data_IF_484392624150
#
_entry.id   IF_484392624150
#
_cell.length_a   1.000
_cell.length_b   1.000
_cell.length_c   1.000
_cell.angle_alpha   90.00
_cell.angle_beta   90.00
_cell.angle_gamma   90.00
#
_symmetry.space_group_name_H-M   'P 1'
#
loop_
_entity.id
_entity.type
_entity.pdbx_description
1 polymer ?
#
# COMPACT_ATOMS: atom_id res chain seq x y z
N UNK A 1 46.32 26.19 -14.91
CA UNK A 1 46.80 25.45 -13.90
C UNK A 1 46.39 26.13 -12.82
N UNK A 2 45.62 25.67 -11.77
CA UNK A 2 45.33 24.56 -11.80
C UNK A 2 43.79 23.99 -10.93
N UNK A 3 42.97 23.71 -11.40
CA UNK A 3 41.77 22.91 -11.12
C UNK A 3 41.91 22.52 -9.75
N UNK A 4 41.00 22.69 -8.40
CA UNK A 4 40.07 21.47 -7.90
C UNK A 4 39.14 22.15 -7.29
N UNK A 5 37.87 21.21 -8.14
CA UNK A 5 36.76 21.02 -7.62
C UNK A 5 36.97 19.69 -6.42
N UNK A 6 36.64 19.38 -5.52
CA UNK A 6 35.96 18.34 -5.03
C UNK A 6 33.74 18.99 -4.32
N UNK A 7 33.24 18.21 -5.58
CA UNK A 7 32.87 17.23 -5.77
C UNK A 7 31.94 16.98 -4.01
N UNK A 8 30.83 17.27 -4.64
CA UNK A 8 29.51 16.31 -3.70
C UNK A 8 30.03 15.87 -2.27
N UNK A 9 29.63 16.62 -1.16
CA UNK A 9 28.93 15.31 0.27
C UNK A 9 27.55 16.34 0.38
N UNK A 10 26.15 15.46 -0.23
CA UNK A 10 25.25 15.19 0.24
C UNK A 10 25.03 14.33 1.12
N UNK A 11 25.50 15.09 2.53
CA UNK A 11 24.92 14.04 3.61
C UNK A 11 23.55 13.76 3.64
N UNK A 12 23.10 12.75 3.09
CA UNK A 12 21.78 12.64 3.62
C UNK A 12 22.11 11.94 5.31
N UNK A 13 22.65 12.22 6.25
CA UNK A 13 22.93 11.32 7.60
C UNK A 13 21.33 10.21 7.87
N UNK A 14 21.18 9.12 7.20
CA UNK A 14 20.22 8.20 7.80
C UNK A 14 20.58 7.94 8.93
N UNK A 15 19.68 8.94 9.76
CA UNK A 15 19.75 8.66 11.61
C UNK A 15 18.46 7.45 11.46
N UNK A 16 18.72 7.05 12.34
CA UNK A 16 17.46 5.94 12.80
C UNK A 16 16.66 6.98 13.46
N UNK A 17 15.22 7.25 13.17
CA UNK A 17 14.01 8.01 13.92
C UNK A 17 13.98 9.18 13.34
N UNK A 18 14.33 9.28 11.93
CA UNK A 18 14.06 10.48 11.60
C UNK A 18 12.88 10.33 10.26
N UNK A 19 11.46 10.87 10.84
CA UNK A 19 10.15 11.48 10.15
C UNK A 19 11.34 12.64 9.23
N UNK A 20 11.11 12.24 7.95
CA UNK A 20 11.43 13.64 6.85
C UNK A 20 10.12 13.31 5.86
N UNK A 21 9.61 14.49 6.09
CA UNK A 21 8.34 15.42 5.35
C UNK A 21 8.83 15.38 4.08
N UNK A 22 8.54 14.48 3.02
CA UNK A 22 9.45 14.79 1.28
C UNK A 22 8.71 15.54 0.30
N UNK A 23 9.81 16.86 -0.59
CA UNK A 23 8.94 16.96 -1.53
C UNK A 23 8.27 16.15 -2.22
N UNK A 24 7.95 16.75 -3.41
CA UNK A 24 6.55 15.92 -4.08
C UNK A 24 7.41 15.11 -4.95
N UNK A 25 8.38 15.49 -5.58
CA UNK A 25 9.80 14.63 -6.23
C UNK A 25 10.06 13.35 -5.72
N UNK A 26 10.60 13.56 -4.48
CA UNK A 26 11.31 12.90 -3.36
C UNK A 26 9.94 11.33 -3.24
N UNK A 27 8.69 11.82 -3.13
CA UNK A 27 7.57 11.35 -2.66
C UNK A 27 7.66 10.31 -3.87
N UNK A 28 7.10 10.98 -5.12
CA UNK A 28 6.97 9.95 -6.02
C UNK A 28 8.19 9.14 -6.25
N UNK A 29 9.35 9.72 -6.19
CA UNK A 29 10.73 8.58 -6.29
C UNK A 29 10.15 6.72 -5.44
N UNK A 30 9.64 7.60 -3.89
CA UNK A 30 9.36 6.35 -3.16
C UNK A 30 8.31 5.78 -3.66
N UNK A 31 7.23 6.14 -4.01
CA UNK A 31 6.13 5.79 -4.13
C UNK A 31 6.39 4.81 -5.51
N UNK A 32 6.68 5.51 -6.87
CA UNK A 32 7.31 4.57 -7.55
C UNK A 32 7.90 3.42 -7.55
N UNK A 33 8.84 3.11 -6.39
CA UNK A 33 9.79 2.78 -5.76
C UNK A 33 9.10 1.59 -5.12
N UNK A 34 8.15 1.52 -4.52
CA UNK A 34 7.38 0.71 -3.66
C UNK A 34 6.13 -0.29 -4.58
N UNK A 35 5.44 0.70 -5.74
CA UNK A 35 4.65 0.47 -6.68
C UNK A 35 5.33 -0.90 -7.37
N UNK A 36 6.78 -0.81 -8.04
CA UNK A 36 7.58 -1.54 -8.73
C UNK A 36 8.14 -2.84 -7.99
N UNK A 37 8.59 -2.72 -6.95
CA UNK A 37 8.89 -3.97 -6.12
C UNK A 37 7.69 -4.57 -5.42
N UNK A 38 6.41 -4.17 -5.14
CA UNK A 38 5.00 -5.16 -4.56
C UNK A 38 4.59 -5.48 -6.45
N UNK A 39 5.04 -5.26 -6.77
CA UNK A 39 4.68 -5.70 -8.17
C UNK A 39 5.47 -6.26 -9.23
N UNK A 40 6.77 -6.72 -8.42
CA UNK A 40 7.84 -7.34 -9.82
C UNK A 40 7.53 -8.46 -9.61
N UNK A 41 6.93 -9.37 -9.28
CA UNK A 41 7.37 -10.94 -9.15
C UNK A 41 5.55 -11.09 -8.72
N UNK A 42 5.11 -12.45 -8.79
CA UNK A 42 4.14 -13.42 -8.16
C UNK A 42 4.37 -13.60 -7.11
N UNK A 43 3.32 -13.46 -6.36
CA UNK A 43 3.14 -13.36 -4.79
C UNK A 43 2.06 -14.39 -4.48
N UNK A 44 2.42 -15.27 -3.29
CA UNK A 44 1.16 -16.06 -2.70
C UNK A 44 1.18 -15.64 -1.29
N UNK A 45 0.48 -15.07 -0.05
CA UNK A 45 0.75 -15.23 1.19
C UNK A 45 -0.52 -15.06 1.46
N UNK A 46 -0.43 -15.17 3.35
CA UNK A 46 -1.64 -14.66 4.20
C UNK A 46 -1.26 -13.43 5.00
N UNK A 47 -2.18 -12.61 4.90
CA UNK A 47 -2.71 -11.24 5.02
C UNK A 47 -3.44 -11.46 6.72
N UNK A 48 -3.10 -10.30 7.37
CA UNK A 48 -3.61 -10.76 8.98
C UNK A 48 -4.56 -9.32 9.05
N UNK A 49 -5.97 -8.99 8.99
CA UNK A 49 -6.57 -8.47 8.84
C UNK A 49 -6.92 -7.54 10.22
N UNK A 50 -6.69 -6.50 10.89
CA UNK A 50 -7.02 -5.96 12.57
C UNK A 50 -8.10 -5.08 12.19
N UNK A 51 -9.06 -5.08 12.45
CA UNK A 51 -10.40 -4.29 12.22
C UNK A 51 -10.44 -3.82 13.67
N UNK A 52 -9.75 -2.42 13.88
CA UNK A 52 -10.05 -2.02 15.17
C UNK A 52 -11.16 -1.34 15.67
N UNK A 53 -11.98 -0.84 14.51
CA UNK A 53 -12.95 -0.31 14.83
C UNK A 53 -14.47 -1.65 15.80
N UNK A 54 -13.96 -2.51 15.10
CA UNK A 54 -14.65 -3.75 15.39
C UNK A 54 -14.04 -4.56 17.01
N UNK A 55 -12.82 -4.61 16.51
CA UNK A 55 -12.01 -5.49 17.70
C UNK A 55 -12.17 -7.17 16.83
N UNK A 56 -11.99 -7.12 15.60
CA UNK A 56 -12.16 -7.94 14.95
C UNK A 56 -10.46 -8.48 13.96
N UNK A 57 -10.46 -9.73 14.26
CA UNK A 57 -9.42 -9.83 13.28
C UNK A 57 -9.31 -11.08 12.67
N UNK A 58 -9.52 -10.94 11.14
CA UNK A 58 -9.41 -11.93 9.85
C UNK A 58 -7.87 -12.14 9.26
N UNK A 59 -7.85 -13.31 9.09
CA UNK A 59 -6.97 -13.97 7.60
C UNK A 59 -7.35 -13.83 6.83
N UNK A 60 -6.28 -13.14 5.56
CA UNK A 60 -6.86 -13.53 4.28
C UNK A 60 -5.60 -13.67 3.53
N UNK A 61 -6.05 -15.05 2.69
CA UNK A 61 -4.88 -15.24 1.49
C UNK A 61 -5.04 -14.94 0.35
N UNK A 62 -3.86 -14.52 0.15
CA UNK A 62 -3.70 -13.60 -1.38
C UNK A 62 -3.27 -13.99 -2.54
N UNK A 63 -2.91 -14.60 -3.64
CA UNK A 63 -2.43 -14.46 -4.49
C UNK A 63 -2.65 -13.30 -5.83
N UNK A 64 -1.28 -12.80 -6.11
CA UNK A 64 -0.96 -11.74 -6.83
C UNK A 64 -0.18 -12.71 -8.22
N UNK A 65 -0.76 -12.33 -9.19
CA UNK A 65 0.02 -13.19 -10.71
C UNK A 65 0.28 -11.84 -11.47
N UNK A 66 1.79 -11.83 -11.78
CA UNK A 66 2.06 -10.33 -12.35
C UNK A 66 1.45 -11.02 -13.97
N UNK A 67 0.66 -9.76 -14.32
CA UNK A 67 -0.55 -9.59 -15.58
C UNK A 67 -1.90 -9.66 -15.76
N UNK A 68 -2.00 -10.45 -14.73
CA UNK A 68 -3.31 -11.29 -14.52
C UNK A 68 -3.99 -10.63 -13.17
N UNK A 69 -3.36 -10.12 -12.48
CA UNK A 69 -3.62 -9.32 -11.16
C UNK A 69 -3.74 -9.96 -9.74
N UNK A 70 -5.18 -10.07 -8.71
CA UNK A 70 -5.03 -9.90 -7.60
C UNK A 70 -6.28 -11.21 -7.46
N UNK A 71 -6.19 -12.37 -6.40
CA UNK A 71 -6.94 -13.34 -6.51
C UNK A 71 -6.90 -13.52 -4.58
N UNK A 72 -8.06 -13.68 -3.81
CA UNK A 72 -7.84 -13.58 -2.13
C UNK A 72 -9.08 -14.57 -1.51
N UNK A 73 -9.10 -15.02 -0.82
CA UNK A 73 -9.89 -15.33 0.06
C UNK A 73 -9.46 -15.09 1.37
N UNK A 74 -11.04 -14.59 2.21
CA UNK A 74 -10.62 -15.03 4.08
C UNK A 74 -10.64 -16.47 4.31
N UNK A 75 -9.91 -16.78 4.70
CA UNK A 75 -9.58 -17.85 5.55
C UNK A 75 -10.33 -17.89 6.65
N UNK A 76 -11.22 -19.67 6.72
CA UNK A 76 -12.27 -20.12 8.14
C UNK A 76 -13.63 -19.52 7.78
N UNK A 77 -13.74 -18.63 6.08
CA UNK A 77 -15.47 -18.16 6.06
C UNK A 77 -15.54 -19.32 4.79
N UNK A 78 -17.17 -18.82 3.97
CA UNK A 78 -17.08 -19.49 2.68
C UNK A 78 -15.91 -19.94 1.70
N UNK A 79 -16.73 -20.84 1.07
CA UNK A 79 -15.83 -21.39 -0.31
C UNK A 79 -15.74 -20.02 -1.59
N UNK A 80 -15.77 -19.03 -1.24
CA UNK A 80 -15.44 -18.09 -2.33
C UNK A 80 -14.46 -17.49 -2.22
N UNK A 81 -14.06 -17.17 -3.72
CA UNK A 81 -12.25 -16.55 -4.18
C UNK A 81 -12.66 -14.80 -4.71
N UNK A 82 -12.31 -13.98 -4.32
CA UNK A 82 -12.06 -12.60 -4.67
C UNK A 82 -11.27 -12.83 -5.36
N UNK A 83 -11.66 -11.94 -6.95
CA UNK A 83 -10.48 -11.69 -7.99
C UNK A 83 -11.20 -10.48 -8.52
N UNK A 84 -9.58 -9.51 -8.35
CA UNK A 84 -9.31 -8.00 -9.07
C UNK A 84 -9.23 -8.17 -10.56
N UNK A 85 -10.17 -7.64 -11.64
CA UNK A 85 -9.84 -7.84 -13.12
C UNK A 85 -10.06 -6.32 -13.20
N UNK A 86 -9.08 -5.62 -13.77
CA UNK A 86 -9.77 -3.76 -13.96
C UNK A 86 -9.73 -3.83 -12.73
N UNK A 87 -11.20 -2.22 -12.75
CA UNK A 87 -11.79 -1.61 -11.20
C UNK A 87 -12.83 -2.45 -10.87
N UNK A 88 -12.96 -3.62 -11.19
CA UNK A 88 -14.13 -5.07 -11.05
C UNK A 88 -13.57 -5.89 -9.87
N UNK A 89 -14.19 -6.10 -9.11
CA UNK A 89 -13.57 -7.30 -8.00
C UNK A 89 -15.21 -8.43 -8.28
N UNK A 90 -14.52 -9.84 -9.20
CA UNK A 90 -15.64 -10.87 -9.14
C UNK A 90 -15.75 -11.48 -8.09
N UNK A 91 -16.38 -11.70 -7.16
CA UNK A 91 -16.77 -13.27 -6.41
C UNK A 91 -16.94 -14.45 -6.72
N UNK A 92 -16.31 -15.12 -6.73
CA UNK A 92 -16.21 -16.49 -7.38
C UNK A 92 -16.33 -17.97 -6.88
N UNK A 93 -17.59 -18.62 -6.95
CA UNK A 93 -17.59 -19.75 -6.41
C UNK A 93 -16.47 -20.46 -6.50
N UNK A 94 -15.84 -21.18 -5.34
CA UNK A 94 -14.71 -22.41 -5.83
C UNK A 94 -15.25 -23.85 -6.27
N UNK A 95 -16.43 -23.92 -5.94
CA UNK A 95 -16.97 -25.16 -6.19
C UNK A 95 -17.88 -25.48 -7.55
N UNK A 96 -18.33 -24.59 -7.55
CA UNK A 96 -19.04 -24.57 -9.32
C UNK A 96 -18.06 -23.51 -10.17
N UNK A 97 -17.15 -23.23 -10.19
CA UNK A 97 -16.88 -22.11 -10.68
C UNK A 97 -17.46 -20.99 -11.62
N UNK A 98 -18.23 -21.08 -10.37
CA UNK A 98 -18.93 -19.24 -11.37
C UNK A 98 -19.01 -18.31 -10.74
N UNK A 99 -19.21 -17.28 -11.45
CA UNK A 99 -19.35 -15.90 -10.86
C UNK A 99 -20.38 -15.23 -10.49
N UNK A 100 -20.35 -15.09 -8.86
CA UNK A 100 -21.93 -15.12 -7.99
C UNK A 100 -22.06 -13.84 -8.05
N UNK A 101 -20.94 -12.99 -8.48
CA UNK A 101 -21.23 -11.40 -7.99
C UNK A 101 -19.82 -10.81 -8.63
N UNK A 102 -20.39 -9.22 -8.78
CA UNK A 102 -19.28 -8.31 -9.55
C UNK A 102 -19.76 -7.12 -9.00
N UNK A 103 -18.57 -6.69 -8.32
CA UNK A 103 -18.55 -5.05 -7.67
C UNK A 103 -17.65 -4.36 -7.92
N UNK A 104 -17.80 -2.97 -7.86
CA UNK A 104 -16.57 -2.13 -8.34
C UNK A 104 -15.94 -2.43 -7.05
N UNK A 105 -14.61 -2.34 -7.57
CA UNK A 105 -13.02 -2.49 -6.83
C UNK A 105 -12.64 -1.23 -5.92
N UNK A 106 -13.45 -1.47 -4.65
CA UNK A 106 -13.19 -0.04 -3.87
C UNK A 106 -12.24 -0.46 -2.51
N UNK A 107 -11.20 0.52 -2.53
CA UNK A 107 -10.12 0.09 -1.56
C UNK A 107 -9.39 -1.12 -1.75
N UNK A 108 -8.04 -1.14 -2.58
CA UNK A 108 -7.25 -2.77 -2.57
C UNK A 108 -6.51 -2.65 -1.65
N UNK A 109 -6.51 -3.42 -0.43
CA UNK A 109 -5.49 -3.39 0.84
C UNK A 109 -4.07 -3.72 0.16
N UNK A 110 -3.79 -4.84 -0.63
CA UNK A 110 -2.78 -5.81 -1.00
C UNK A 110 -1.68 -4.70 -2.18
N UNK A 111 -2.24 -3.43 -2.51
CA UNK A 111 -1.53 -2.83 -3.33
C UNK A 111 -1.40 -1.48 -2.83
N UNK A 112 -0.36 -0.33 -2.62
CA UNK A 112 -0.28 0.96 -1.95
C UNK A 112 -0.90 2.06 -2.68
N UNK A 113 -0.55 1.63 -3.96
CA UNK A 113 -2.09 2.67 -4.76
C UNK A 113 -2.06 2.18 -5.88
N UNK A 114 -3.02 3.07 -6.94
CA UNK A 114 -3.56 2.68 -7.74
C UNK A 114 -2.32 3.72 -8.70
N UNK A 115 -1.93 3.48 -9.52
CA UNK A 115 -1.09 4.47 -10.58
C UNK A 115 -2.02 5.02 -11.05
N UNK A 116 -2.71 5.45 -11.37
CA UNK A 116 -4.35 6.36 -11.79
C UNK A 116 -4.24 7.56 -10.83
N UNK A 117 -4.25 7.35 -9.27
CA UNK A 117 -4.62 7.77 -8.56
C UNK A 117 -3.70 8.69 -7.80
N UNK A 118 -2.12 8.22 -7.96
CA UNK A 118 -1.18 8.99 -7.99
C UNK A 118 -1.64 10.88 -7.86
N UNK A 119 -1.40 11.27 -9.15
CA UNK A 119 -1.84 12.49 -9.15
C UNK A 119 -2.71 13.20 -8.22
N UNK A 120 -3.74 12.68 -7.90
CA UNK A 120 -4.59 13.17 -6.90
C UNK A 120 -3.72 12.86 -5.25
N UNK A 121 -3.02 11.47 -5.04
CA UNK A 121 -2.58 12.06 -3.54
C UNK A 121 -1.10 12.99 -3.87
N UNK A 122 -0.83 13.20 -4.92
CA UNK A 122 0.29 14.16 -4.52
C UNK A 122 -0.34 15.96 -4.62
N UNK A 123 -1.39 15.81 -4.93
CA UNK A 123 -2.29 17.12 -4.95
C UNK A 123 -2.91 17.33 -3.36
N UNK A 124 -3.21 16.25 -2.68
CA UNK A 124 -3.95 16.37 -1.59
C UNK A 124 -3.60 15.74 -0.56
N UNK A 125 -2.22 15.26 -0.33
CA UNK A 125 -1.16 15.05 0.41
C UNK A 125 0.46 15.14 0.93
N UNK A 126 0.44 15.30 2.27
CA UNK A 126 1.83 15.69 2.22
C UNK A 126 2.49 13.82 2.60
N UNK A 127 3.71 13.59 2.14
CA UNK A 127 4.40 12.26 2.34
C UNK A 127 5.66 12.52 3.27
N UNK A 128 5.30 11.74 4.68
CA UNK A 128 6.19 11.25 5.68
C UNK A 128 6.77 10.39 5.37
N UNK A 129 8.34 10.13 5.13
CA UNK A 129 9.08 8.82 5.64
C UNK A 129 9.59 8.93 6.66
N UNK A 130 9.33 7.78 7.17
CA UNK A 130 9.76 7.04 8.36
C UNK A 130 10.92 5.95 8.06
N UNK A 131 11.71 5.36 8.73
CA UNK A 131 12.66 4.55 8.53
C UNK A 131 11.81 2.86 7.19
N UNK A 132 10.94 2.64 7.79
CA UNK A 132 10.09 1.62 7.43
C UNK A 132 8.36 1.79 6.83
N UNK A 133 7.90 3.23 7.12
CA UNK A 133 6.98 3.29 6.67
C UNK A 133 6.76 4.83 6.16
N UNK A 134 5.69 5.12 4.72
CA UNK A 134 4.91 5.97 4.55
C UNK A 134 4.05 6.48 5.13
N UNK A 135 3.59 7.61 5.75
CA UNK A 135 2.58 7.99 6.12
C UNK A 135 2.55 9.15 5.14
N UNK A 136 1.11 9.27 4.90
CA UNK A 136 0.12 10.11 4.17
C UNK A 136 -0.90 11.26 5.02
N UNK A 137 -0.22 12.38 5.10
CA UNK A 137 -1.07 13.58 5.80
C UNK A 137 -1.57 13.86 4.45
N UNK A 138 -3.06 13.99 4.93
CA UNK A 138 -4.37 14.99 4.57
C UNK A 138 -3.63 16.26 4.59
N UNK A 139 -3.68 17.06 3.36
CA UNK A 139 -3.37 18.68 3.49
C UNK A 139 -4.60 19.16 4.12
N UNK A 140 -5.59 18.93 3.75
CA UNK A 140 -7.39 19.14 4.31
C UNK A 140 -7.17 19.02 5.83
N UNK A 141 -7.46 17.84 6.39
CA UNK A 141 -7.06 18.03 7.59
C UNK A 141 -6.11 18.28 8.71
N UNK A 142 -4.43 17.62 8.15
CA UNK A 142 -3.41 17.76 8.63
C UNK A 142 -3.19 16.38 9.90
N UNK A 143 -4.18 15.33 9.15
CA UNK A 143 -4.17 14.40 9.54
C UNK A 143 -3.76 12.96 8.89
N UNK A 144 -3.03 11.79 9.78
CA UNK A 144 -2.61 10.56 8.48
C UNK A 144 -3.94 10.14 8.46
N UNK A 145 -4.03 9.76 6.95
CA UNK A 145 -4.96 9.31 6.37
C UNK A 145 -4.80 7.68 6.14
N UNK A 146 -3.20 7.55 6.03
CA UNK A 146 -2.86 5.74 5.50
C UNK A 146 -1.53 5.57 5.87
N UNK A 147 -0.94 4.69 6.53
CA UNK A 147 0.44 4.63 6.73
C UNK A 147 0.50 3.64 5.25
N UNK A 148 1.90 2.98 5.12
CA UNK A 148 2.04 1.96 4.24
C UNK A 148 3.65 1.58 5.01
N UNK A 149 3.51 0.21 5.43
CA UNK A 149 4.78 -0.35 5.92
C UNK A 149 5.54 -1.15 4.97
N UNK A 150 6.56 -1.08 4.69
CA UNK A 150 8.02 -1.52 3.79
C UNK A 150 8.39 -2.58 4.17
N UNK A 151 8.92 -4.05 3.38
CA UNK A 151 9.51 -5.17 3.69
C UNK A 151 11.29 -4.46 3.19
N UNK A 152 11.77 -4.99 3.79
CA UNK A 152 13.27 -4.81 3.43
C UNK A 152 13.98 -4.98 1.86
N UNK A 153 13.21 -5.36 1.13
CA UNK A 153 12.80 -5.53 -0.36
C UNK A 153 12.49 -4.28 -0.91
N UNK A 154 11.88 -3.63 -0.08
CA UNK A 154 11.09 -2.04 -0.63
C UNK A 154 9.29 -2.11 -1.04
N UNK A 155 9.04 -3.70 -1.14
CA UNK A 155 7.52 -3.95 -1.22
C UNK A 155 6.88 -3.38 -0.29
N UNK A 156 5.49 -3.00 -0.37
CA UNK A 156 4.82 -3.13 1.11
C UNK A 156 4.23 -4.54 1.81
N UNK A 157 4.58 -4.67 3.19
CA UNK A 157 4.42 -5.50 3.37
C UNK A 157 2.88 -6.14 4.19
N UNK A 158 3.20 -4.09 4.53
CA UNK A 158 1.56 -3.67 5.66
C UNK A 158 1.00 -2.37 5.46
N UNK A 159 0.03 -2.20 5.85
CA UNK A 159 -0.47 -0.91 5.54
C UNK A 159 -1.60 -0.63 6.74
N UNK A 160 -1.88 0.66 7.27
CA UNK A 160 -2.97 0.65 8.10
C UNK A 160 -3.58 2.17 7.46
N UNK A 161 -4.56 2.25 8.19
CA UNK A 161 -5.77 2.88 7.53
C UNK A 161 -6.12 3.73 8.57
N UNK A 162 -6.56 4.93 8.49
CA UNK A 162 -7.51 6.34 9.45
C UNK A 162 -8.63 6.51 9.22
N UNK A 163 -9.31 7.32 10.25
CA UNK A 163 -10.84 7.53 10.49
C UNK A 163 -10.27 8.91 10.22
N UNK A 164 -11.04 9.84 9.85
CA UNK A 164 -11.24 10.91 9.59
C UNK A 164 -10.18 12.20 10.56
N UNK A 165 -10.63 11.67 11.39
CA UNK A 165 -10.32 12.57 12.72
C UNK A 165 -8.31 12.14 13.49
N UNK A 166 -8.37 10.92 12.54
CA UNK A 166 -6.55 10.22 12.95
C UNK A 166 -6.38 9.27 14.04
N UNK A 167 -7.69 8.58 14.01
CA UNK A 167 -7.30 7.10 14.93
C UNK A 167 -7.62 6.35 13.83
N UNK A 168 -6.74 4.59 14.24
CA UNK A 168 -6.55 3.96 13.19
C UNK A 168 -8.08 3.00 13.04
N UNK A 169 -8.35 2.66 11.89
CA UNK A 169 -9.35 1.78 11.55
C UNK A 169 -8.97 0.56 11.18
N UNK A 170 -8.15 0.04 10.22
CA UNK A 170 -7.74 -0.88 10.07
C UNK A 170 -6.16 -1.13 9.87
N UNK A 171 -5.58 -1.72 9.83
CA UNK A 171 -4.15 -2.76 9.87
C UNK A 171 -4.15 -3.98 9.04
N UNK A 172 -3.89 -3.98 8.09
CA UNK A 172 -3.34 -5.11 7.20
C UNK A 172 -2.02 -5.32 6.91
#
# INVERSE_FOLDING_TARGET
MKLLFPLAFFLVFVFPGFAQVLSPEEARSVVDRVLEASLARDYWGVWRLQDLAKGEERFVEVLFLKGMGFAWKTLGEEEVVNMRFGHSRYVVNLKSGEVESVYPLLDFPFVPFEREDLPLLFENYFFDLREDELALISRWTGKVARSIIFGDGGEMIGQRTYAPWGEPLAEW
#
